data_IF_951734070578
#
_entry.id   IF_951734070578
#
_cell.length_a   1.000
_cell.length_b   1.000
_cell.length_c   1.000
_cell.angle_alpha   90.00
_cell.angle_beta   90.00
_cell.angle_gamma   90.00
#
_symmetry.space_group_name_H-M   'P 1'
#
loop_
_entity.id
_entity.type
_entity.pdbx_description
1 polymer ?
#
# COMPACT_ATOMS: atom_id res chain seq x y z
N UNK A 1 2.71 -31.22 28.63
CA UNK A 1 3.66 -31.36 27.55
C UNK A 1 3.66 -30.62 26.60
N UNK A 2 4.28 -29.48 25.86
CA UNK A 2 4.22 -28.83 24.71
C UNK A 2 3.12 -29.54 23.65
N UNK A 3 2.07 -28.38 23.74
CA UNK A 3 1.48 -27.94 22.63
C UNK A 3 2.34 -26.95 21.26
N UNK A 4 2.93 -27.92 20.77
CA UNK A 4 3.42 -27.15 19.36
C UNK A 4 2.25 -26.53 18.54
N UNK A 5 2.48 -25.46 18.33
CA UNK A 5 1.84 -24.43 17.63
C UNK A 5 2.32 -24.62 16.54
N UNK A 6 1.89 -25.56 15.51
CA UNK A 6 2.75 -25.44 13.88
C UNK A 6 2.42 -23.81 13.12
N UNK A 7 2.81 -22.62 13.29
CA UNK A 7 2.54 -21.71 12.28
C UNK A 7 3.38 -22.12 10.66
N UNK A 8 2.27 -22.51 9.98
CA UNK A 8 2.62 -22.70 8.77
C UNK A 8 2.38 -21.28 7.97
N UNK A 9 4.02 -20.72 8.25
CA UNK A 9 3.87 -19.62 7.61
C UNK A 9 4.12 -19.95 6.08
N UNK A 10 2.52 -19.57 5.11
CA UNK A 10 2.34 -19.59 3.64
C UNK A 10 3.59 -18.94 3.12
N UNK A 11 4.98 -19.41 2.97
CA UNK A 11 5.60 -18.61 1.86
C UNK A 11 5.39 -18.45 0.39
N UNK A 12 4.22 -17.50 0.33
CA UNK A 12 3.85 -17.27 -1.11
C UNK A 12 5.41 -16.87 -2.26
N UNK A 13 5.60 -17.70 -2.99
CA UNK A 13 7.04 -17.23 -3.66
C UNK A 13 6.40 -16.60 -4.27
N UNK A 14 6.70 -14.74 -4.86
CA UNK A 14 5.61 -14.63 -5.69
C UNK A 14 6.50 -14.66 -7.38
N UNK A 15 6.38 -16.23 -8.31
CA UNK A 15 7.42 -15.72 -8.88
C UNK A 15 7.22 -15.44 -10.56
N UNK A 16 6.45 -13.69 -10.58
CA UNK A 16 6.37 -13.01 -11.45
C UNK A 16 6.23 -11.47 -10.93
N UNK A 17 7.65 -11.44 -10.57
CA UNK A 17 7.84 -9.87 -9.96
C UNK A 17 8.63 -9.13 -11.71
N UNK A 18 7.99 -8.77 -12.15
CA UNK A 18 8.34 -7.75 -13.48
C UNK A 18 9.04 -6.74 -12.73
N UNK A 19 10.47 -6.66 -13.46
CA UNK A 19 10.88 -5.06 -12.90
C UNK A 19 10.67 -4.24 -14.38
N UNK A 20 10.45 -3.07 -14.70
CA UNK A 20 10.87 -1.71 -15.33
C UNK A 20 11.11 -0.78 -14.93
N UNK A 21 11.59 0.11 -15.91
CA UNK A 21 12.01 0.98 -15.57
C UNK A 21 11.59 2.67 -16.60
N UNK A 22 10.94 2.93 -16.12
CA UNK A 22 10.01 4.29 -16.56
C UNK A 22 9.95 5.36 -16.31
N UNK A 23 9.93 6.56 -17.04
CA UNK A 23 9.55 8.00 -16.51
C UNK A 23 8.71 8.42 -16.37
N UNK A 24 7.11 7.62 -16.88
CA UNK A 24 6.26 7.73 -16.29
C UNK A 24 5.57 8.01 -15.27
N UNK A 25 4.48 8.03 -15.00
CA UNK A 25 3.68 8.05 -13.85
C UNK A 25 3.62 6.61 -13.54
N UNK A 26 2.85 6.22 -12.29
CA UNK A 26 2.51 4.90 -12.07
C UNK A 26 0.88 4.66 -13.40
N UNK A 27 0.48 4.25 -13.99
CA UNK A 27 -0.70 4.03 -14.31
C UNK A 27 -1.74 2.86 -12.85
N UNK A 28 -2.82 3.45 -13.08
CA UNK A 28 -3.96 3.44 -11.87
C UNK A 28 -4.87 2.46 -13.04
N UNK A 29 -5.62 1.38 -12.95
CA UNK A 29 -6.65 1.39 -13.17
C UNK A 29 -7.90 2.65 -13.24
N UNK A 30 -8.12 3.12 -14.65
CA UNK A 30 -9.33 3.57 -14.89
C UNK A 30 -10.50 3.12 -14.45
N UNK A 31 -11.15 3.40 -13.54
CA UNK A 31 -12.42 3.04 -12.94
C UNK A 31 -13.71 3.13 -13.92
N UNK A 32 -14.08 2.22 -14.63
CA UNK A 32 -15.38 1.93 -15.51
C UNK A 32 -16.69 0.98 -14.90
N UNK A 33 -17.67 1.59 -14.48
CA UNK A 33 -18.59 1.28 -13.83
C UNK A 33 -19.61 -0.18 -14.33
N UNK A 34 -19.14 -0.21 -16.19
CA UNK A 34 -19.35 -1.58 -16.48
C UNK A 34 -18.66 -2.72 -16.26
N UNK A 35 -17.17 -2.46 -16.08
CA UNK A 35 -16.61 -3.36 -15.90
C UNK A 35 -16.32 -3.23 -14.06
N UNK A 36 -15.71 -2.95 -13.52
CA UNK A 36 -15.40 -2.84 -12.27
C UNK A 36 -16.50 -2.26 -11.32
N UNK A 37 -16.90 -3.09 -10.09
CA UNK A 37 -17.95 -2.67 -8.41
C UNK A 37 -16.86 -1.88 -7.77
N UNK A 38 -15.79 -2.22 -7.98
CA UNK A 38 -15.03 -1.20 -6.75
C UNK A 38 -13.56 -1.23 -6.83
N UNK A 39 -12.62 -0.47 -6.63
CA UNK A 39 -11.19 -0.20 -6.89
C UNK A 39 -10.69 0.69 -5.51
N UNK A 40 -10.00 -0.36 -5.08
CA UNK A 40 -9.16 0.03 -3.55
C UNK A 40 -7.89 0.42 -3.78
N UNK A 41 -7.53 1.97 -3.46
CA UNK A 41 -5.65 2.17 -3.89
C UNK A 41 -5.31 2.75 -2.77
N UNK A 42 -4.20 1.64 -2.15
CA UNK A 42 -3.23 2.04 -0.76
C UNK A 42 -2.37 2.54 -1.05
N UNK A 43 -1.52 4.03 -1.15
CA UNK A 43 -0.39 4.53 -1.12
C UNK A 43 0.27 4.78 0.23
N UNK A 44 1.93 4.04 0.28
CA UNK A 44 2.53 4.60 1.28
C UNK A 44 3.64 5.42 0.82
N UNK A 45 3.40 6.24 0.92
CA UNK A 45 4.46 7.83 0.51
C UNK A 45 4.29 7.44 -0.99
N UNK A 46 5.55 7.80 -1.57
CA UNK A 46 5.70 7.57 -3.03
C UNK A 46 6.89 5.95 -3.34
N UNK A 47 6.47 5.20 -2.18
CA UNK A 47 7.18 4.11 -1.92
C UNK A 47 6.60 2.84 -2.51
N UNK A 48 4.99 2.48 -1.74
CA UNK A 48 4.47 1.84 -2.26
C UNK A 48 2.90 2.07 -2.63
N UNK A 49 2.35 1.41 -3.47
CA UNK A 49 1.30 1.13 -4.23
C UNK A 49 0.69 0.08 -4.63
N UNK A 50 -0.52 -0.05 -3.70
CA UNK A 50 -1.53 -1.64 -3.55
C UNK A 50 -2.59 -1.12 -4.04
N UNK A 51 -3.20 -2.03 -5.15
CA UNK A 51 -4.83 -1.66 -5.85
C UNK A 51 -5.24 -2.55 -5.97
N UNK A 52 -6.12 -2.84 -5.60
CA UNK A 52 -7.37 -4.27 -5.29
C UNK A 52 -8.37 -3.74 -5.99
N UNK A 53 -9.07 -4.58 -6.66
CA UNK A 53 -9.95 -4.62 -7.93
C UNK A 53 -11.11 -5.62 -7.66
N UNK A 54 -12.18 -5.22 -7.60
CA UNK A 54 -13.32 -6.31 -7.67
C UNK A 54 -14.12 -5.84 -9.02
N UNK A 55 -14.35 -6.57 -9.75
CA UNK A 55 -15.30 -6.48 -11.15
C UNK A 55 -16.53 -6.86 -11.49
N UNK A 56 -17.32 -6.60 -11.86
CA UNK A 56 -18.56 -6.99 -12.45
C UNK A 56 -18.78 -8.32 -12.33
N UNK A 57 -17.51 -9.02 -12.75
CA UNK A 57 -17.94 -10.53 -13.03
C UNK A 57 -17.26 -11.62 -11.97
N UNK A 58 -17.63 -10.66 -10.79
CA UNK A 58 -16.90 -11.53 -9.59
C UNK A 58 -15.56 -11.98 -9.57
N UNK A 59 -14.70 -10.81 -10.82
CA UNK A 59 -13.33 -11.85 -10.46
C UNK A 59 -12.35 -10.92 -9.34
N UNK A 60 -11.27 -10.65 -8.80
CA UNK A 60 -10.90 -10.03 -7.93
C UNK A 60 -9.48 -10.04 -8.43
N UNK A 61 -8.94 -9.03 -8.59
CA UNK A 61 -7.86 -8.55 -9.37
C UNK A 61 -6.36 -7.55 -8.34
N UNK A 62 -5.64 -7.71 -8.31
CA UNK A 62 -4.72 -7.16 -7.71
C UNK A 62 -3.21 -6.84 -7.73
N UNK A 63 -2.53 -5.89 -7.36
CA UNK A 63 -1.06 -5.29 -7.45
C UNK A 63 -0.37 -4.28 -6.67
N UNK A 64 0.89 -4.83 -6.05
CA UNK A 64 1.17 -3.93 -5.63
C UNK A 64 2.65 -3.67 -6.44
N UNK A 65 2.52 -2.30 -6.16
CA UNK A 65 4.07 -1.76 -7.55
C UNK A 65 4.79 -0.60 -5.72
N UNK A 66 5.71 -1.85 -6.04
CA UNK A 66 7.23 -0.82 -5.24
C UNK A 66 7.79 0.10 -6.01
N UNK A 67 7.85 1.43 -5.50
CA UNK A 67 8.66 2.34 -6.29
C UNK A 67 10.15 2.90 -5.49
N UNK A 68 11.25 3.41 -6.25
CA UNK A 68 12.35 3.94 -5.97
C UNK A 68 12.34 5.16 -6.88
N UNK A 69 13.19 6.23 -6.32
CA UNK A 69 13.67 7.06 -7.30
C UNK A 69 15.66 6.88 -7.77
N UNK A 70 16.14 6.63 -8.69
CA UNK A 70 17.58 6.70 -8.38
C UNK A 70 17.44 8.15 -9.00
N UNK A 71 19.02 8.27 -8.04
CA UNK A 71 19.92 9.89 -8.12
C UNK A 71 21.16 10.01 -8.05
N UNK A 72 21.87 10.53 -9.12
CA UNK A 72 23.27 10.44 -9.12
C UNK A 72 23.67 11.34 -7.90
N UNK A 73 24.93 11.49 -7.60
CA UNK A 73 26.08 11.86 -6.76
C UNK A 73 25.38 13.02 -6.02
N UNK A 74 25.01 14.04 -7.11
CA UNK A 74 24.42 15.63 -6.83
C UNK A 74 23.26 15.40 -6.14
N UNK A 75 22.57 14.40 -6.27
CA UNK A 75 21.04 14.25 -5.28
C UNK A 75 20.34 14.86 -6.70
N UNK A 76 20.36 14.66 -7.88
CA UNK A 76 20.00 14.68 -9.06
C UNK A 76 18.80 13.61 -9.80
N UNK A 77 17.28 13.93 -9.91
CA UNK A 77 16.65 12.38 -9.82
C UNK A 77 16.94 11.81 -11.70
N UNK A 78 17.55 10.35 -11.78
CA UNK A 78 17.66 10.18 -12.96
C UNK A 78 16.53 9.76 -13.59
N UNK A 79 15.69 8.33 -13.08
CA UNK A 79 14.51 7.82 -12.99
C UNK A 79 13.91 6.69 -11.81
N UNK A 80 13.04 6.94 -12.28
CA UNK A 80 12.16 5.29 -11.21
C UNK A 80 12.41 4.22 -11.63
N UNK A 81 12.78 3.17 -10.73
CA UNK A 81 12.55 1.69 -11.05
C UNK A 81 11.75 1.28 -10.21
N UNK A 82 11.12 0.50 -11.05
CA UNK A 82 9.89 -0.30 -10.07
C UNK A 82 9.61 -1.33 -9.76
N UNK A 83 8.92 -2.12 -8.99
CA UNK A 83 8.84 -3.92 -9.22
C UNK A 83 7.21 -3.89 -8.99
N UNK A 84 6.63 -4.64 -10.22
CA UNK A 84 5.10 -4.82 -10.17
C UNK A 84 5.14 -6.46 -9.84
N UNK A 85 4.04 -6.57 -8.89
CA UNK A 85 3.72 -7.79 -7.99
C UNK A 85 2.41 -7.80 -8.09
N UNK A 86 1.98 -9.18 -8.94
CA UNK A 86 0.14 -9.74 -9.00
C UNK A 86 0.13 -10.31 -7.41
N UNK A 87 -0.79 -9.75 -6.81
CA UNK A 87 -1.54 -10.56 -5.52
C UNK A 87 -2.41 -11.61 -5.94
N UNK A 88 -2.72 -12.55 -5.53
CA UNK A 88 -3.58 -13.85 -5.65
C UNK A 88 -5.06 -12.68 -5.33
N UNK A 89 -5.80 -13.43 -6.22
CA UNK A 89 -6.89 -13.01 -6.59
C UNK A 89 -8.23 -13.53 -4.85
N UNK A 90 -7.52 -14.62 -4.36
CA UNK A 90 -8.21 -14.88 -3.09
C UNK A 90 -8.13 -14.33 -2.24
N UNK A 91 -6.18 -13.38 -1.97
CA UNK A 91 -6.06 -13.00 -1.03
C UNK A 91 -6.69 -11.90 -1.11
N UNK A 92 -6.81 -10.90 -2.43
CA UNK A 92 -7.49 -9.67 -2.98
C UNK A 92 -8.98 -9.96 -2.36
N UNK A 93 -9.64 -10.96 -2.69
CA UNK A 93 -10.71 -11.00 -2.01
C UNK A 93 -11.29 -10.94 -0.57
N UNK A 94 -10.57 -11.82 0.39
CA UNK A 94 -10.56 -11.62 1.22
C UNK A 94 -9.95 -10.24 2.43
N UNK A 95 -9.15 -9.41 1.43
CA UNK A 95 -8.81 -8.15 2.39
C UNK A 95 -9.94 -7.09 1.85
N UNK A 96 -10.47 -7.35 1.27
CA UNK A 96 -11.65 -6.04 0.59
C UNK A 96 -12.75 -6.57 1.01
N UNK A 97 -13.26 -7.95 1.29
CA UNK A 97 -14.40 -8.31 1.66
C UNK A 97 -14.44 -7.67 3.15
N UNK A 98 -13.31 -7.92 3.86
CA UNK A 98 -12.82 -8.03 5.27
C UNK A 98 -13.14 -6.05 5.66
N UNK A 99 -11.98 -5.93 4.67
CA UNK A 99 -12.18 -4.12 4.32
C UNK A 99 -13.45 -2.97 4.42
N UNK A 100 -14.39 -3.90 3.63
CA UNK A 100 -15.67 -3.55 3.24
C UNK A 100 -16.79 -3.43 4.55
N UNK A 101 -16.60 -4.60 5.01
CA UNK A 101 -17.20 -4.99 6.20
C UNK A 101 -16.69 -3.79 7.94
N UNK A 102 -15.58 -3.83 7.35
CA UNK A 102 -15.24 -2.22 8.23
C UNK A 102 -15.53 -0.81 7.88
N UNK A 103 -16.27 -1.02 6.79
CA UNK A 103 -16.90 0.31 6.53
C UNK A 103 -15.75 1.34 6.10
N UNK A 104 -14.56 1.08 5.35
CA UNK A 104 -13.42 1.82 5.15
C UNK A 104 -13.92 3.20 4.42
N UNK A 105 -15.04 3.17 3.39
CA UNK A 105 -15.73 3.55 2.34
C UNK A 105 -16.37 4.88 3.11
N UNK A 106 -16.62 5.17 4.67
CA UNK A 106 -17.11 6.07 4.96
C UNK A 106 -16.08 6.91 6.25
N UNK A 107 -14.61 6.37 6.32
CA UNK A 107 -13.79 6.88 7.19
C UNK A 107 -13.56 8.03 6.78
N UNK A 108 -13.67 9.15 7.37
CA UNK A 108 -13.34 10.67 7.15
C UNK A 108 -11.82 10.75 6.96
N UNK A 109 -11.02 12.00 6.70
CA UNK A 109 -10.04 12.30 6.19
C UNK A 109 -9.26 13.00 7.62
N UNK A 110 -8.00 12.60 7.76
CA UNK A 110 -7.29 13.02 9.08
C UNK A 110 -7.65 14.51 9.26
N UNK A 111 -7.42 15.27 8.47
CA UNK A 111 -7.64 16.46 8.11
C UNK A 111 -9.43 16.91 8.23
N UNK A 112 -10.47 15.71 8.40
CA UNK A 112 -11.72 16.10 8.75
C UNK A 112 -12.11 15.52 10.48
N UNK A 113 -10.99 15.19 10.86
CA UNK A 113 -11.00 14.58 12.46
C UNK A 113 -10.31 15.06 13.35
N UNK A 114 -11.59 15.67 14.36
CA UNK A 114 -10.98 16.41 15.45
C UNK A 114 -9.84 15.96 16.25
N UNK A 115 -8.41 16.13 16.86
CA UNK A 115 -7.49 15.72 17.53
C UNK A 115 -6.91 14.61 16.47
N UNK A 116 -6.64 14.73 15.17
CA UNK A 116 -6.22 13.84 14.38
C UNK A 116 -5.19 14.64 13.84
N UNK A 117 -3.55 14.09 14.12
CA UNK A 117 -2.11 14.92 13.83
C UNK A 117 -1.83 14.88 12.08
N UNK A 118 -1.53 15.71 11.56
CA UNK A 118 -0.88 16.01 10.61
C UNK A 118 0.33 16.42 10.67
N UNK A 119 1.43 16.07 9.12
CA UNK A 119 2.99 16.51 9.48
C UNK A 119 3.09 16.39 8.08
N UNK A 120 4.48 16.82 8.09
CA UNK A 120 5.36 17.09 6.55
C UNK A 120 6.34 16.23 6.19
N UNK A 121 6.81 15.74 7.06
CA UNK A 121 7.86 14.73 7.12
C UNK A 121 7.21 13.25 7.59
N UNK A 122 7.89 12.14 7.75
CA UNK A 122 7.60 10.72 8.28
C UNK A 122 6.79 9.88 6.65
N UNK A 123 5.75 9.04 7.66
CA UNK A 123 4.89 8.14 6.55
C UNK A 123 3.67 8.19 6.56
N UNK A 124 3.37 9.31 5.34
CA UNK A 124 1.54 9.09 4.77
C UNK A 124 1.16 8.11 4.28
N UNK A 125 -0.22 7.66 4.87
CA UNK A 125 -0.81 6.68 3.92
C UNK A 125 -2.47 7.59 3.54
N UNK A 126 -2.31 7.37 1.86
CA UNK A 126 -3.32 7.64 1.43
C UNK A 126 -4.15 6.46 0.77
N UNK A 127 -5.47 6.71 0.67
CA UNK A 127 -6.07 5.83 0.76
C UNK A 127 -7.63 6.36 -0.29
N UNK A 128 -7.46 5.80 -2.03
CA UNK A 128 -8.38 6.20 -3.02
C UNK A 128 -9.31 5.10 -3.01
N UNK A 129 -10.88 5.31 -3.27
CA UNK A 129 -11.95 4.68 -2.74
C UNK A 129 -12.81 4.99 -4.19
N UNK A 130 -12.55 3.89 -4.99
CA UNK A 130 -14.11 4.08 -6.34
C UNK A 130 -14.95 2.90 -6.26
N UNK A 131 -16.30 3.87 -6.70
CA UNK A 131 -17.11 2.64 -6.60
C UNK A 131 -17.93 3.03 -7.56
N UNK A 132 -19.47 2.67 -7.92
CA UNK A 132 -20.32 3.61 -8.71
C UNK A 132 -20.87 4.92 -8.11
N UNK A 133 -20.92 5.03 -6.77
CA UNK A 133 -21.24 6.01 -6.29
C UNK A 133 -20.50 7.00 -5.22
N UNK A 134 -19.52 6.49 -4.71
CA UNK A 134 -18.19 6.86 -4.64
C UNK A 134 -16.62 6.90 -4.97
N UNK A 135 -16.20 8.47 -5.17
CA UNK A 135 -15.04 8.92 -5.84
C UNK A 135 -14.54 9.85 -4.70
N UNK A 136 -13.52 8.78 -3.46
CA UNK A 136 -13.13 9.45 -2.37
C UNK A 136 -11.46 9.23 -2.40
N UNK A 137 -10.58 10.37 -1.68
CA UNK A 137 -9.44 10.13 -1.14
C UNK A 137 -9.78 10.87 0.32
N UNK A 138 -8.68 10.08 1.27
CA UNK A 138 -8.37 10.37 2.45
C UNK A 138 -6.61 9.82 3.01
N UNK A 139 -6.23 10.50 3.95
CA UNK A 139 -5.02 10.24 3.92
C UNK A 139 -4.84 10.73 5.75
N UNK A 140 -4.09 9.80 6.03
CA UNK A 140 -3.09 9.85 7.34
C UNK A 140 -1.80 9.62 7.56
N UNK A 141 -1.26 10.55 8.53
CA UNK A 141 0.03 10.29 8.87
C UNK A 141 0.61 9.98 10.25
N UNK A 142 1.44 8.93 9.90
CA UNK A 142 1.40 8.21 10.68
C UNK A 142 0.37 7.45 11.61
N UNK A 143 0.03 6.77 11.09
CA UNK A 143 -1.53 6.14 11.73
C UNK A 143 -0.99 5.00 12.76
N UNK A 144 0.35 4.39 12.55
CA UNK A 144 0.48 3.22 13.57
C UNK A 144 1.36 3.70 14.63
N UNK A 145 1.45 4.87 14.53
CA UNK A 145 2.68 5.44 15.69
C UNK A 145 1.68 6.30 16.74
N UNK A 146 1.80 5.41 17.93
CA UNK A 146 1.02 6.09 19.19
C UNK A 146 1.64 7.23 19.95
N UNK A 147 3.28 7.70 19.34
CA UNK A 147 3.77 8.88 19.70
C UNK A 147 2.98 9.96 18.90
N UNK A 148 2.51 9.89 18.11
CA UNK A 148 2.14 10.91 16.88
C UNK A 148 0.19 11.07 16.83
N UNK A 149 -0.01 9.71 16.90
CA UNK A 149 -1.59 9.22 16.80
C UNK A 149 -2.31 8.93 17.97
N UNK A 150 -3.19 9.57 18.54
CA UNK A 150 -4.14 8.84 19.68
C UNK A 150 -4.54 7.72 19.20
N UNK A 151 -4.32 6.35 20.03
CA UNK A 151 -4.89 4.98 19.88
C UNK A 151 -6.62 5.05 20.05
N UNK A 152 -6.65 6.12 21.12
CA UNK A 152 -8.58 6.08 21.30
C UNK A 152 -9.05 6.71 20.35
N UNK A 153 -8.41 7.25 19.10
CA UNK A 153 -9.17 7.84 18.70
C UNK A 153 -9.85 6.81 17.61
N UNK A 154 -11.07 7.14 17.10
CA UNK A 154 -12.26 5.80 16.43
C UNK A 154 -10.94 5.36 15.02
N UNK A 155 -10.97 6.44 14.44
CA UNK A 155 -10.61 6.54 12.81
C UNK A 155 -9.20 6.08 12.96
N UNK A 156 -8.26 6.47 13.74
CA UNK A 156 -7.40 6.03 13.97
C UNK A 156 -7.01 4.19 14.29
N UNK A 157 -8.02 3.80 15.26
CA UNK A 157 -8.21 2.12 15.46
C UNK A 157 -8.74 1.35 14.46
N UNK A 158 -9.67 2.63 13.25
CA UNK A 158 -10.21 1.81 12.37
C UNK A 158 -9.43 1.53 11.05
N UNK A 159 -8.14 3.00 10.55
CA UNK A 159 -7.22 2.56 9.82
C UNK A 159 -6.15 1.27 10.47
N UNK A 160 -5.51 1.74 11.65
CA UNK A 160 -4.63 0.53 12.12
C UNK A 160 -5.53 -1.48 11.75
N UNK A 161 -7.36 -1.08 12.00
CA UNK A 161 -7.75 -2.65 11.73
C UNK A 161 -7.64 -2.69 10.39
N UNK A 162 -7.70 -1.66 9.33
CA UNK A 162 -7.56 -2.05 7.54
C UNK A 162 -5.69 -2.33 7.65
N UNK A 163 -4.87 -1.44 7.77
CA UNK A 163 -3.69 -1.76 7.69
C UNK A 163 -3.32 -3.41 8.32
N UNK A 164 -3.79 -3.66 9.67
CA UNK A 164 -3.63 -4.77 10.14
C UNK A 164 -4.05 -5.90 9.32
N UNK A 165 -5.22 -5.90 8.48
CA UNK A 165 -5.66 -6.60 7.65
C UNK A 165 -4.88 -7.20 6.33
N UNK A 166 -4.49 -5.79 5.79
CA UNK A 166 -3.98 -6.14 4.68
C UNK A 166 -2.19 -6.89 4.82
N UNK A 167 -1.75 -6.53 6.02
CA UNK A 167 -0.47 -6.93 6.81
C UNK A 167 -0.49 -8.48 6.85
N UNK A 168 -1.86 -8.94 7.26
CA UNK A 168 -2.21 -10.48 7.62
C UNK A 168 -1.99 -11.35 5.92
N UNK A 169 -1.74 -10.48 5.00
CA UNK A 169 -1.85 -10.96 3.74
C UNK A 169 -1.11 -10.73 2.74
N UNK A 170 -0.87 -9.70 2.57
CA UNK A 170 0.30 -8.68 2.25
C UNK A 170 1.52 -8.13 2.94
N UNK A 171 2.89 -8.74 3.21
CA UNK A 171 3.44 -7.96 3.92
C UNK A 171 4.31 -6.93 3.26
N UNK A 172 3.59 -5.71 3.34
CA UNK A 172 4.03 -4.60 2.13
C UNK A 172 5.50 -4.52 2.73
N UNK A 173 6.18 -4.23 4.27
CA UNK A 173 7.32 -4.06 4.47
C UNK A 173 8.74 -4.90 4.16
N UNK A 174 8.33 -6.33 4.14
CA UNK A 174 9.03 -7.29 3.77
C UNK A 174 9.36 -7.32 2.22
N UNK A 175 8.08 -7.28 1.33
CA UNK A 175 8.25 -6.77 0.30
C UNK A 175 8.95 -5.89 -0.35
N UNK A 176 8.62 -4.49 0.20
CA UNK A 176 9.72 -3.67 0.10
C UNK A 176 11.12 -3.18 0.35
N UNK A 177 11.39 -4.24 1.52
CA UNK A 177 12.59 -4.63 1.83
C UNK A 177 13.59 -5.54 0.61
N UNK A 178 12.81 -6.84 0.33
CA UNK A 178 12.96 -7.26 -0.57
C UNK A 178 13.31 -6.56 -2.37
N UNK A 179 12.60 -5.60 -2.67
CA UNK A 179 13.02 -4.94 -3.72
C UNK A 179 14.05 -3.71 -3.97
N UNK A 180 14.13 -3.51 -2.23
CA UNK A 180 15.33 -2.69 -2.00
C UNK A 180 16.63 -3.65 -2.41
N UNK A 181 16.44 -4.51 -1.34
CA UNK A 181 18.04 -5.35 -1.78
C UNK A 181 18.69 -6.14 -3.23
N UNK A 182 16.99 -6.00 -3.77
CA UNK A 182 17.57 -6.42 -5.06
C UNK A 182 18.13 -5.16 -6.00
N UNK A 183 18.43 -4.24 -5.62
CA UNK A 183 18.26 -2.97 -6.47
C UNK A 183 19.93 -2.75 -6.87
N UNK A 184 20.60 -2.84 -7.80
CA UNK A 184 22.10 -2.46 -8.15
C UNK A 184 22.48 -1.54 -7.55
N UNK A 185 24.26 -1.63 -7.53
CA UNK A 185 24.76 -0.45 -6.91
C UNK A 185 24.05 0.88 -7.19
N UNK A 186 24.11 1.91 -6.45
CA UNK A 186 23.85 3.14 -7.07
C UNK A 186 23.19 3.90 -5.30
N UNK A 187 22.59 5.11 -5.44
CA UNK A 187 21.77 6.13 -4.44
C UNK A 187 20.61 6.27 -4.86
N UNK A 188 19.59 5.87 -4.05
CA UNK A 188 18.07 5.70 -4.39
C UNK A 188 17.47 6.77 -3.44
N UNK A 189 16.21 7.37 -3.60
CA UNK A 189 15.56 8.17 -2.62
C UNK A 189 14.10 7.62 -2.72
N UNK A 190 13.72 7.69 -1.51
CA UNK A 190 11.88 6.82 -1.17
C UNK A 190 11.49 7.46 0.32
N UNK A 191 10.30 7.64 0.28
CA UNK A 191 9.46 8.62 1.70
C UNK A 191 10.49 8.94 2.33
N UNK A 192 11.17 10.24 1.22
CA UNK A 192 12.10 11.07 1.97
C UNK A 192 13.71 10.70 2.35
N UNK A 193 13.72 9.50 2.50
CA UNK A 193 14.77 8.49 2.94
C UNK A 193 15.81 8.10 1.84
N UNK A 194 17.41 8.39 1.91
CA UNK A 194 18.32 8.19 0.97
C UNK A 194 18.96 6.84 1.11
N UNK A 195 19.46 5.78 0.37
CA UNK A 195 19.91 4.66 0.69
C UNK A 195 21.01 4.50 -0.38
N UNK A 196 22.19 4.22 -0.07
CA UNK A 196 23.48 3.78 -0.90
C UNK A 196 23.51 2.18 -0.91
N UNK A 197 23.32 1.92 -2.36
CA UNK A 197 23.86 0.49 -2.09
C UNK A 197 25.81 0.49 -2.75
N UNK A 198 26.13 -0.34 -2.18
CA UNK A 198 27.25 -0.41 -2.63
C UNK A 198 27.95 -1.99 -2.84
#
# INVERSE_FOLDING_TARGET
>A
MKHFFSIVASLIIFHNSVFGQSNDSVQHTNFDKLIHERIYTIEINDRQLLELVKSMDHSYEGVLINSVLKINRKGEPIKYIRQRLAIPGDDVEKIMNEVFKQGVESIPSCSEVEGCITGFDGTSISFHIKTTDVDREFSYWEPENDYYQNPDLKEIAQIRGLLKIIKMKIDLNYLFDQFIDSLPIGIYSYGGVLVTKR
#
